data_IF_930706791583
#
_entry.id   IF_930706791583
#
_cell.length_a   1.000
_cell.length_b   1.000
_cell.length_c   1.000
_cell.angle_alpha   90.00
_cell.angle_beta   90.00
_cell.angle_gamma   90.00
#
_symmetry.space_group_name_H-M   'P 1'
#
loop_
_entity.id
_entity.type
_entity.pdbx_description
1 polymer ?
#
# COMPACT_ATOMS: atom_id res chain seq x y z
N UNK A 1 -0.04 -68.18 12.74
CA UNK A 1 1.41 -67.76 12.18
C UNK A 1 1.47 -66.30 11.77
N UNK A 2 2.07 -65.33 13.12
CA UNK A 2 1.77 -63.96 12.98
C UNK A 2 3.02 -63.30 11.75
N UNK A 3 2.24 -62.46 11.47
CA UNK A 3 3.19 -61.90 10.14
C UNK A 3 4.28 -60.66 11.00
N UNK A 4 5.61 -60.87 10.54
CA UNK A 4 6.40 -60.31 11.52
C UNK A 4 6.70 -59.05 10.91
N UNK A 5 6.28 -57.81 11.70
CA UNK A 5 5.88 -56.29 11.42
C UNK A 5 7.80 -55.81 11.46
N UNK A 6 8.45 -56.18 10.70
CA UNK A 6 9.93 -55.52 10.70
C UNK A 6 10.09 -54.23 11.35
N UNK A 7 9.91 -54.02 12.75
CA UNK A 7 9.90 -52.36 13.34
C UNK A 7 11.46 -51.84 13.12
N UNK A 8 11.77 -51.40 12.15
CA UNK A 8 13.45 -50.77 11.99
C UNK A 8 13.16 -49.92 12.94
N UNK A 9 13.35 -49.66 14.32
CA UNK A 9 13.09 -48.86 15.11
C UNK A 9 14.50 -47.54 14.93
N UNK A 10 15.36 -47.55 13.54
CA UNK A 10 15.80 -46.56 13.55
C UNK A 10 15.61 -45.42 12.25
N UNK A 11 14.35 -45.88 11.60
CA UNK A 11 13.63 -45.38 10.95
C UNK A 11 12.33 -44.11 11.44
N UNK A 12 12.44 -43.09 11.02
CA UNK A 12 11.81 -42.43 11.80
C UNK A 12 10.18 -42.30 11.01
N UNK A 13 8.91 -42.65 11.88
CA UNK A 13 7.72 -43.23 10.99
C UNK A 13 7.12 -41.71 10.37
N UNK A 14 6.86 -42.00 9.36
CA UNK A 14 6.28 -40.91 8.13
C UNK A 14 5.07 -40.15 8.65
N UNK A 15 4.12 -40.69 9.69
CA UNK A 15 3.17 -40.14 10.87
C UNK A 15 4.25 -39.01 11.33
N UNK A 16 5.11 -39.63 12.07
CA UNK A 16 5.60 -38.32 12.88
C UNK A 16 6.41 -37.33 12.11
N UNK A 17 6.89 -37.97 11.17
CA UNK A 17 8.11 -36.64 9.80
C UNK A 17 6.56 -35.67 9.67
N UNK A 18 5.54 -36.20 8.97
CA UNK A 18 4.45 -35.38 8.90
C UNK A 18 4.46 -34.42 9.74
N UNK A 19 3.99 -34.98 11.11
CA UNK A 19 3.39 -34.15 12.02
C UNK A 19 4.08 -33.04 12.52
N UNK A 20 5.55 -33.47 12.62
CA UNK A 20 6.74 -32.57 13.05
C UNK A 20 6.86 -31.58 11.56
N UNK A 21 6.70 -31.66 10.81
CA UNK A 21 6.48 -30.95 9.51
C UNK A 21 5.41 -29.78 9.46
N UNK A 22 4.39 -30.35 9.61
CA UNK A 22 3.19 -29.67 9.87
C UNK A 22 2.96 -28.42 11.01
N UNK A 23 3.39 -29.10 12.26
CA UNK A 23 3.67 -28.11 13.61
C UNK A 23 5.04 -27.41 13.20
N UNK A 24 5.84 -27.82 12.16
CA UNK A 24 7.07 -26.93 11.75
C UNK A 24 6.37 -25.44 11.33
N UNK A 25 5.62 -26.09 10.16
CA UNK A 25 4.98 -24.97 9.34
C UNK A 25 3.87 -24.13 10.08
N UNK A 26 3.38 -24.73 10.75
CA UNK A 26 2.26 -23.49 11.84
C UNK A 26 3.16 -22.88 12.81
N UNK A 27 4.33 -23.18 13.63
CA UNK A 27 5.25 -22.41 14.46
C UNK A 27 6.02 -21.21 13.54
N UNK A 28 6.10 -21.73 11.90
CA UNK A 28 6.68 -20.49 11.02
C UNK A 28 5.97 -19.31 11.09
N UNK A 29 4.63 -19.79 10.67
CA UNK A 29 3.40 -18.86 10.55
C UNK A 29 3.12 -17.93 11.53
N UNK A 30 3.25 -18.44 12.87
CA UNK A 30 3.22 -17.89 14.23
C UNK A 30 3.99 -17.24 13.59
N UNK A 31 5.24 -17.22 13.82
CA UNK A 31 6.81 -16.90 14.18
C UNK A 31 6.61 -15.42 13.35
N UNK A 32 6.29 -15.83 11.69
CA UNK A 32 5.94 -15.04 10.50
C UNK A 32 4.58 -13.77 11.06
N UNK A 33 3.92 -13.99 11.79
CA UNK A 33 2.96 -13.12 12.15
C UNK A 33 3.33 -12.63 13.42
N UNK A 34 4.11 -13.00 14.25
CA UNK A 34 4.92 -12.41 15.10
C UNK A 34 5.49 -11.74 15.19
N UNK A 35 6.20 -11.83 13.95
CA UNK A 35 7.75 -10.86 13.53
C UNK A 35 6.32 -9.64 12.82
N UNK A 36 5.30 -9.87 12.26
CA UNK A 36 4.62 -8.74 11.83
C UNK A 36 3.60 -8.07 13.34
N UNK A 37 3.63 -8.78 14.18
CA UNK A 37 3.05 -7.62 15.02
C UNK A 37 4.29 -6.89 16.39
N UNK A 38 5.39 -7.33 15.85
CA UNK A 38 6.55 -6.83 16.92
C UNK A 38 7.83 -5.66 16.07
N UNK A 39 7.57 -5.68 14.73
CA UNK A 39 8.44 -4.70 14.32
C UNK A 39 7.57 -3.17 14.31
N UNK A 40 7.81 -2.50 15.24
CA UNK A 40 7.82 -0.84 14.90
C UNK A 40 9.34 -0.40 14.51
N UNK A 41 9.44 -0.48 13.13
CA UNK A 41 11.24 -0.32 12.80
C UNK A 41 11.44 1.07 13.67
N UNK A 42 12.57 1.07 14.32
CA UNK A 42 13.34 1.86 14.60
C UNK A 42 13.57 3.11 13.93
N UNK A 43 13.29 4.36 14.29
CA UNK A 43 14.00 5.86 13.69
C UNK A 43 16.00 5.61 14.05
N UNK A 44 16.14 6.21 13.42
CA UNK A 44 17.30 6.75 13.43
C UNK A 44 17.29 7.94 14.16
N UNK A 45 17.74 8.33 15.79
CA UNK A 45 17.77 8.86 16.70
C UNK A 45 19.05 9.76 16.18
N UNK A 46 19.35 11.32 16.16
CA UNK A 46 19.13 12.01 17.11
C UNK A 46 18.76 13.51 16.37
N UNK A 47 18.18 14.49 17.36
CA UNK A 47 18.75 15.49 18.31
C UNK A 47 17.31 16.47 18.49
N UNK A 48 16.87 16.84 19.23
CA UNK A 48 16.02 17.40 20.11
C UNK A 48 16.61 19.00 20.77
N UNK A 49 16.28 20.18 20.79
CA UNK A 49 15.17 20.52 21.75
C UNK A 49 14.13 21.48 20.60
N UNK A 50 12.72 21.51 21.85
CA UNK A 50 11.38 22.16 22.06
C UNK A 50 11.63 24.03 20.84
N UNK A 51 10.49 24.23 20.47
CA UNK A 51 9.47 24.86 20.31
C UNK A 51 8.60 24.79 19.49
N UNK A 52 7.17 25.38 19.83
CA UNK A 52 6.17 25.58 19.57
C UNK A 52 5.36 25.98 17.98
N UNK A 53 4.69 26.00 17.35
CA UNK A 53 3.97 25.96 16.26
C UNK A 53 4.35 26.09 14.66
N UNK A 54 2.91 25.67 13.95
CA UNK A 54 2.40 25.31 13.12
C UNK A 54 2.83 24.07 11.96
N UNK A 55 1.67 23.90 11.61
CA UNK A 55 1.76 22.48 10.15
C UNK A 55 2.42 23.08 9.24
N UNK A 56 3.72 22.25 8.78
CA UNK A 56 3.92 21.60 7.42
C UNK A 56 4.52 20.12 7.13
N UNK A 57 3.77 19.43 6.14
CA UNK A 57 3.81 18.59 5.41
C UNK A 57 5.41 17.85 5.03
N UNK A 58 6.14 17.36 4.78
CA UNK A 58 7.43 16.97 4.61
C UNK A 58 7.25 15.82 3.16
N UNK A 59 7.79 16.24 2.02
CA UNK A 59 8.07 15.50 1.08
C UNK A 59 8.69 14.50 0.60
N UNK A 60 8.44 13.21 0.68
CA UNK A 60 9.59 12.26 0.39
C UNK A 60 10.29 12.33 -1.23
N UNK A 61 11.53 12.99 -1.14
CA UNK A 61 12.33 12.90 -2.86
C UNK A 61 12.58 11.30 -3.50
N UNK A 62 12.01 11.51 -4.34
CA UNK A 62 12.34 10.64 -5.74
C UNK A 62 13.49 11.80 -7.07
N UNK A 63 14.01 10.95 -7.16
CA UNK A 63 15.55 11.54 -8.12
C UNK A 63 14.78 11.54 -9.42
N UNK A 64 15.05 13.01 -9.81
CA UNK A 64 14.79 13.37 -10.94
C UNK A 64 14.91 12.76 -12.74
N UNK A 65 13.91 12.21 -13.77
CA UNK A 65 13.59 11.66 -14.90
C UNK A 65 12.62 13.71 -15.63
N UNK A 66 13.32 14.36 -16.23
CA UNK A 66 12.27 15.01 -16.29
C UNK A 66 11.38 14.38 -17.80
N UNK A 67 10.33 13.81 -17.31
CA UNK A 67 9.23 13.67 -18.11
C UNK A 67 8.21 14.16 -17.46
N UNK A 68 7.39 15.39 -17.66
CA UNK A 68 6.05 16.10 -17.01
C UNK A 68 5.30 15.17 -17.44
N UNK A 69 4.97 13.53 -16.54
CA UNK A 69 4.31 12.79 -15.99
C UNK A 69 3.01 13.30 -15.53
N UNK A 70 2.02 13.66 -16.49
CA UNK A 70 0.36 13.75 -16.22
C UNK A 70 0.09 12.67 -14.95
N UNK A 71 0.09 13.22 -13.38
CA UNK A 71 0.09 11.98 -12.51
C UNK A 71 -1.09 12.40 -11.71
N UNK A 72 -1.83 11.71 -11.84
CA UNK A 72 -3.25 11.42 -11.43
C UNK A 72 -3.03 11.29 -9.93
N UNK A 73 -3.07 11.74 -8.66
CA UNK A 73 -3.11 11.52 -7.54
C UNK A 73 -4.10 10.12 -6.92
N UNK A 74 -3.38 8.94 -6.88
CA UNK A 74 -4.36 7.89 -6.09
C UNK A 74 -3.88 7.76 -4.91
N UNK A 75 -4.73 7.99 -4.26
CA UNK A 75 -5.03 8.31 -2.73
C UNK A 75 -5.58 6.58 -1.89
N UNK A 76 -4.50 6.08 -1.43
CA UNK A 76 -5.15 5.03 -0.08
C UNK A 76 -5.66 5.73 1.02
N UNK A 77 -7.14 5.38 1.56
CA UNK A 77 -7.50 6.23 2.40
C UNK A 77 -7.15 5.52 4.10
N UNK A 78 -6.76 4.23 3.41
CA UNK A 78 -6.77 3.64 5.08
C UNK A 78 -5.48 4.20 5.51
N UNK A 79 -4.13 3.75 4.07
CA UNK A 79 -2.84 3.98 5.14
C UNK A 79 -2.65 5.76 4.57
N UNK A 80 -3.40 6.74 3.82
CA UNK A 80 -3.14 7.76 3.75
C UNK A 80 -1.55 8.24 2.83
N UNK A 81 -1.46 6.92 1.78
CA UNK A 81 -0.79 7.44 0.73
C UNK A 81 -1.07 7.40 -0.45
N UNK A 82 -0.56 8.85 -0.79
CA UNK A 82 -0.68 8.88 -2.29
C UNK A 82 0.45 8.47 -3.13
N UNK A 83 -0.11 7.71 -4.64
CA UNK A 83 0.75 6.91 -5.77
C UNK A 83 0.19 7.53 -6.76
N UNK A 84 1.77 7.84 -7.61
CA UNK A 84 1.15 8.27 -8.81
C UNK A 84 0.84 7.09 -10.32
N UNK A 85 0.75 6.33 -9.91
CA UNK A 85 0.59 4.99 -10.97
C UNK A 85 -0.28 4.02 -10.45
N UNK A 86 -0.69 3.43 -10.77
CA UNK A 86 -2.45 2.14 -10.31
C UNK A 86 -1.37 1.41 -10.56
N UNK A 87 -0.29 1.11 -10.82
CA UNK A 87 0.67 -0.30 -10.49
C UNK A 87 1.49 -0.45 -9.16
N UNK A 88 1.28 1.08 -8.61
CA UNK A 88 2.27 1.06 -7.35
C UNK A 88 0.66 0.63 -6.10
N UNK A 89 -0.45 1.42 -6.42
CA UNK A 89 -1.34 1.56 -5.75
C UNK A 89 -1.86 -0.27 -5.82
N UNK A 90 -2.01 -0.88 -6.71
CA UNK A 90 -2.18 -1.97 -6.84
C UNK A 90 -1.11 -3.09 -5.68
N UNK A 91 0.02 -2.98 -6.10
CA UNK A 91 0.98 -3.62 -5.25
C UNK A 91 1.45 -3.05 -3.74
N UNK A 92 0.45 -1.96 -3.50
CA UNK A 92 0.09 -1.61 -2.29
C UNK A 92 -0.80 -2.21 -1.39
N UNK A 93 -1.86 -2.80 -2.14
CA UNK A 93 -2.99 -3.30 -1.71
C UNK A 93 -2.68 -4.90 -1.42
N UNK A 94 -1.99 -4.70 -2.05
CA UNK A 94 -1.55 -6.47 -1.43
C UNK A 94 -0.19 -6.34 -0.22
N UNK A 95 0.02 -5.02 -0.15
CA UNK A 95 1.47 -5.33 0.74
C UNK A 95 0.95 -6.06 2.66
N UNK A 96 2.11 -6.69 3.27
CA UNK A 96 1.56 -6.90 4.82
C UNK A 96 0.65 -6.36 5.69
N UNK A 97 1.09 -4.00 5.19
CA UNK A 97 0.94 -3.44 6.13
C UNK A 97 -0.43 -3.26 5.74
N UNK A 98 -0.79 -2.51 4.51
CA UNK A 98 -2.33 -2.54 4.05
C UNK A 98 -3.32 -3.63 4.75
N UNK A 99 -3.06 -4.82 4.31
CA UNK A 99 -3.66 -6.07 5.10
C UNK A 99 -3.94 -5.80 6.40
N UNK A 100 -2.90 -5.90 6.81
CA UNK A 100 -2.92 -5.08 8.78
C UNK A 100 -3.34 -4.75 8.98
N UNK A 101 -3.67 -3.06 8.42
CA UNK A 101 -4.69 -2.12 8.58
C UNK A 101 -6.01 -2.39 8.66
N UNK A 102 -6.33 -3.42 7.22
CA UNK A 102 -7.91 -3.74 6.98
C UNK A 102 -8.28 -4.55 8.47
N UNK A 103 -7.19 -5.62 8.31
CA UNK A 103 -7.73 -6.47 9.69
C UNK A 103 -7.64 -5.95 10.71
N UNK A 104 -7.46 -4.60 11.21
CA UNK A 104 -7.49 -4.01 12.62
C UNK A 104 -8.86 -2.62 12.57
N UNK A 105 -9.40 -2.67 11.69
CA UNK A 105 -10.69 -1.80 11.22
C UNK A 105 -11.50 -2.16 11.46
N UNK A 106 -11.34 -3.95 10.68
CA UNK A 106 -12.63 -5.01 11.30
C UNK A 106 -12.30 -5.62 12.36
N UNK A 107 -11.59 -5.46 13.16
CA UNK A 107 -11.88 -5.69 14.89
C UNK A 107 -12.24 -4.72 15.34
N UNK A 108 -12.10 -3.51 14.80
CA UNK A 108 -13.25 -2.06 15.60
C UNK A 108 -14.55 -1.88 15.12
N UNK A 109 -14.79 -3.12 13.97
CA UNK A 109 -16.60 -2.84 13.75
C UNK A 109 -16.29 -1.85 12.42
N UNK A 110 -14.89 -1.02 11.74
CA UNK A 110 -14.64 -0.42 10.69
C UNK A 110 -14.48 -1.07 9.60
N UNK A 111 -16.17 -0.97 8.55
CA UNK A 111 -15.43 -1.41 7.40
C UNK A 111 -15.63 -0.29 6.35
N UNK A 112 -14.48 -0.21 5.59
CA UNK A 112 -14.08 0.44 4.18
C UNK A 112 -13.97 -0.30 3.17
N UNK A 113 -15.42 -0.30 2.25
CA UNK A 113 -15.66 -1.13 1.57
C UNK A 113 -14.46 -0.59 0.01
N UNK A 114 -14.48 1.24 -0.28
CA UNK A 114 -13.70 1.56 -1.37
C UNK A 114 -12.57 2.47 -0.52
N UNK A 115 -11.61 1.72 -0.47
CA UNK A 115 -10.58 2.17 0.27
C UNK A 115 -8.90 3.40 -0.81
N UNK A 116 -9.72 3.47 -2.02
CA UNK A 116 -8.65 3.97 -2.82
C UNK A 116 -9.57 5.15 -3.80
N UNK A 117 -8.79 6.64 -3.50
CA UNK A 117 -9.79 7.43 -4.02
C UNK A 117 -8.41 8.32 -5.35
N UNK A 118 -9.50 8.30 -6.66
CA UNK A 118 -8.80 9.62 -7.38
C UNK A 118 -8.88 11.02 -6.77
N UNK A 119 -7.71 11.59 -6.94
CA UNK A 119 -7.55 12.99 -6.62
C UNK A 119 -8.16 13.59 -7.81
N UNK A 120 -8.46 13.77 -8.77
CA UNK A 120 -8.75 14.42 -9.81
C UNK A 120 -10.42 14.37 -9.77
N UNK A 121 -10.74 13.40 -9.28
CA UNK A 121 -12.82 12.58 -10.21
C UNK A 121 -13.13 12.94 -8.63
N UNK A 122 -12.03 13.08 -7.47
CA UNK A 122 -12.48 12.51 -6.02
C UNK A 122 -13.68 11.42 -5.90
N UNK A 123 -13.25 10.30 -6.47
CA UNK A 123 -14.26 9.31 -6.60
C UNK A 123 -13.70 8.24 -5.88
N UNK A 124 -14.23 7.47 -5.07
CA UNK A 124 -13.73 6.39 -4.27
C UNK A 124 -13.73 4.65 -5.17
N UNK A 125 -12.77 3.97 -4.87
CA UNK A 125 -12.83 2.75 -5.69
C UNK A 125 -12.42 1.46 -4.83
N UNK A 126 -13.33 0.43 -4.71
CA UNK A 126 -13.05 -0.67 -4.23
C UNK A 126 -11.83 -1.59 -4.47
N UNK A 127 -11.24 -1.51 -5.81
CA UNK A 127 -9.60 -1.89 -5.91
C UNK A 127 -8.67 -1.16 -7.00
N UNK A 128 -8.09 -1.90 -7.09
CA UNK A 128 -6.78 -0.93 -7.96
C UNK A 128 -7.58 -1.55 -9.65
N UNK A 129 -8.01 -2.57 -9.70
CA UNK A 129 -8.34 -2.76 -10.72
C UNK A 129 -9.31 -1.88 -11.03
N UNK A 130 -10.43 -1.88 -10.38
CA UNK A 130 -11.96 -0.75 -10.84
C UNK A 130 -11.29 0.25 -10.99
N UNK A 131 -10.01 0.87 -10.05
CA UNK A 131 -9.51 2.05 -10.14
C UNK A 131 -8.63 2.40 -11.48
N UNK A 132 -8.27 1.69 -12.09
CA UNK A 132 -7.55 1.37 -13.37
C UNK A 132 -8.81 1.02 -14.59
N UNK A 133 -9.54 0.86 -14.47
CA UNK A 133 -10.64 1.23 -14.90
C UNK A 133 -11.26 2.36 -15.65
N UNK A 134 -11.56 3.14 -14.13
CA UNK A 134 -11.92 4.46 -14.08
C UNK A 134 -11.03 5.54 -14.42
N UNK A 135 -9.95 5.32 -14.85
CA UNK A 135 -8.89 6.25 -15.11
C UNK A 135 -9.05 6.27 -16.73
N UNK A 136 -9.19 4.86 -17.11
CA UNK A 136 -9.58 4.44 -19.12
C UNK A 136 -11.17 5.19 -19.05
N UNK A 137 -11.84 5.54 -18.39
CA UNK A 137 -13.38 6.49 -18.53
C UNK A 137 -13.45 7.47 -18.88
N UNK A 138 -14.41 7.76 -20.02
CA UNK A 138 -14.51 8.67 -19.99
C UNK A 138 -14.81 9.88 -19.44
N UNK A 139 -15.56 9.96 -18.11
CA UNK A 139 -15.44 11.06 -16.99
C UNK A 139 -13.93 11.32 -16.66
N UNK A 140 -13.38 10.60 -16.83
CA UNK A 140 -11.79 10.58 -16.32
C UNK A 140 -10.85 11.82 -17.50
N UNK A 141 -11.28 11.15 -18.07
CA UNK A 141 -10.53 11.78 -19.67
C UNK A 141 -11.01 13.30 -19.72
N UNK A 142 -12.21 13.84 -19.52
CA UNK A 142 -12.81 15.15 -19.48
C UNK A 142 -12.76 16.20 -18.52
N UNK A 143 -12.35 15.35 -17.64
CA UNK A 143 -12.11 16.35 -15.86
C UNK A 143 -10.50 16.54 -16.13
N UNK A 144 -9.40 15.22 -16.65
CA UNK A 144 -8.10 15.54 -16.70
C UNK A 144 -8.01 16.63 -18.08
N UNK A 145 -8.45 16.82 -18.65
CA UNK A 145 -8.50 17.61 -20.00
C UNK A 145 -8.45 18.69 -19.67
N UNK A 146 -9.84 18.80 -18.99
CA UNK A 146 -10.32 20.54 -18.21
C UNK A 146 -9.05 20.99 -16.70
N UNK A 147 -8.49 20.11 -16.50
CA UNK A 147 -7.53 20.68 -15.43
C UNK A 147 -6.08 20.69 -16.70
N UNK A 148 -6.01 20.26 -17.15
CA UNK A 148 -4.47 20.57 -17.95
C UNK A 148 -4.95 21.87 -18.73
N UNK A 149 -6.05 22.15 -19.30
CA UNK A 149 -6.21 23.39 -20.07
C UNK A 149 -6.28 24.54 -19.07
N UNK A 150 -6.76 24.38 -17.54
CA UNK A 150 -6.69 25.26 -17.17
C UNK A 150 -5.46 25.23 -16.21
N UNK A 151 -4.13 24.74 -16.19
CA UNK A 151 -3.25 24.48 -15.55
C UNK A 151 -2.33 24.81 -17.05
N UNK A 152 -2.36 24.97 -18.08
CA UNK A 152 -1.93 25.69 -19.06
C UNK A 152 -2.68 27.34 -19.15
N UNK A 153 -3.22 27.86 -19.09
CA UNK A 153 -4.15 29.25 -19.20
C UNK A 153 -3.60 29.95 -17.86
N UNK A 154 -3.45 29.41 -16.44
CA UNK A 154 -2.88 29.87 -15.41
C UNK A 154 -1.01 30.24 -15.72
N UNK A 155 -0.32 29.48 -16.21
CA UNK A 155 0.88 29.16 -16.61
C UNK A 155 0.87 30.34 -17.67
N UNK A 156 0.02 30.67 -19.05
CA UNK A 156 0.37 31.97 -19.46
C UNK A 156 -0.11 33.13 -19.08
N UNK A 157 -1.06 33.14 -17.78
CA UNK A 157 -1.18 34.45 -17.61
C UNK A 157 -0.39 35.14 -16.35
N UNK A 158 0.44 33.52 -15.57
CA UNK A 158 1.64 33.83 -14.39
C UNK A 158 3.14 34.42 -15.40
N UNK A 159 2.69 34.05 -16.71
CA UNK A 159 3.82 34.56 -17.51
C UNK A 159 3.92 35.98 -18.00
N UNK A 160 2.93 36.29 -18.52
CA UNK A 160 2.01 37.77 -19.15
C UNK A 160 2.40 38.42 -17.57
N UNK A 161 1.93 38.01 -16.73
CA UNK A 161 2.22 39.45 -15.28
C UNK A 161 3.28 39.60 -15.18
N UNK A 162 4.30 38.55 -15.44
CA UNK A 162 6.49 38.80 -15.36
C UNK A 162 6.97 39.97 -15.84
N UNK A 163 5.99 40.00 -17.30
CA UNK A 163 6.46 41.50 -18.53
C UNK A 163 5.77 42.28 -18.35
N UNK A 164 5.19 42.48 -17.31
CA UNK A 164 5.27 44.15 -16.74
C UNK A 164 5.73 44.59 -15.40
#
# INVERSE_FOLDING_TARGET
MDEEMMTLHNVMPVKLAIKREMEYRSKMEVLRNRRFNNLNPLLPSQVQPANQATLKRKEPSSSGTALERRSTGLICKICQITFGTVLHLKQHSETIRHKGNILQLKKRGQNVSTPFLCELCNSSCSSGIVMEDHLKGTKHATVLQEFENAKRARAEEAFAAKLY
#
